data_IF_766846207351
#
_entry.id   IF_766846207351
#
_cell.length_a   1.000
_cell.length_b   1.000
_cell.length_c   1.000
_cell.angle_alpha   90.00
_cell.angle_beta   90.00
_cell.angle_gamma   90.00
#
_symmetry.space_group_name_H-M   'P 1'
#
loop_
_entity.id
_entity.type
_entity.pdbx_description
1 polymer ?
#
# COMPACT_ATOMS: atom_id res chain seq x y z
N UNK A 1 -29.82 -2.15 -1.42
CA UNK A 1 -28.97 -2.47 -0.92
C UNK A 1 -28.66 -3.59 -2.37
N UNK A 2 -27.77 -3.30 -3.19
CA UNK A 2 -27.43 -4.34 -4.48
C UNK A 2 -26.31 -5.44 -3.66
N UNK A 3 -27.17 -6.20 -4.73
CA UNK A 3 -26.40 -7.66 -4.14
C UNK A 3 -25.08 -7.43 -5.00
N UNK A 4 -23.49 -7.74 -4.28
CA UNK A 4 -22.92 -8.06 -4.61
C UNK A 4 -22.74 -9.28 -5.73
N UNK A 5 -22.42 -8.86 -6.59
CA UNK A 5 -22.33 -10.54 -7.44
C UNK A 5 -21.21 -11.67 -6.74
N UNK A 6 -21.57 -12.59 -6.64
CA UNK A 6 -20.87 -13.55 -5.59
C UNK A 6 -19.89 -14.03 -6.69
N UNK A 7 -19.30 -13.29 -7.78
CA UNK A 7 -18.20 -13.89 -8.79
C UNK A 7 -17.14 -13.21 -8.28
N UNK A 8 -16.26 -13.32 -7.98
CA UNK A 8 -14.45 -12.53 -7.99
C UNK A 8 -14.36 -11.87 -9.50
N UNK A 9 -14.38 -10.34 -9.65
CA UNK A 9 -13.90 -10.25 -11.08
C UNK A 9 -12.11 -10.71 -11.13
N UNK A 10 -11.89 -11.31 -12.55
CA UNK A 10 -10.74 -11.86 -13.08
C UNK A 10 -9.73 -10.91 -13.14
N UNK A 11 -10.71 -9.61 -13.68
CA UNK A 11 -9.82 -8.44 -14.57
C UNK A 11 -9.81 -6.87 -13.92
N UNK A 12 -8.63 -6.42 -13.99
CA UNK A 12 -8.27 -5.44 -12.81
C UNK A 12 -8.65 -3.96 -14.10
N UNK A 13 -9.43 -3.21 -13.77
CA UNK A 13 -9.18 -2.62 -11.83
C UNK A 13 -10.42 -3.30 -11.31
N UNK A 14 -11.37 -3.72 -11.96
CA UNK A 14 -13.10 -4.27 -11.70
C UNK A 14 -12.73 -5.16 -10.56
N UNK A 15 -11.31 -5.96 -10.44
CA UNK A 15 -11.55 -6.93 -9.19
C UNK A 15 -10.96 -5.75 -8.40
N UNK A 16 -10.38 -4.90 -8.17
CA UNK A 16 -9.76 -3.95 -6.72
C UNK A 16 -11.19 -3.59 -6.39
N UNK A 17 -12.12 -2.87 -7.15
CA UNK A 17 -13.07 -2.47 -6.77
C UNK A 17 -14.00 -2.99 -6.35
N UNK A 18 -13.69 -4.43 -6.68
CA UNK A 18 -15.02 -5.54 -6.00
C UNK A 18 -14.49 -5.49 -4.54
N UNK A 19 -12.83 -5.73 -4.48
CA UNK A 19 -12.67 -5.80 -3.25
C UNK A 19 -12.89 -4.24 -2.14
N UNK A 20 -12.77 -3.04 -2.21
CA UNK A 20 -13.12 -2.08 -1.62
C UNK A 20 -14.67 -1.79 -1.72
N UNK A 21 -15.29 -2.15 -2.47
CA UNK A 21 -16.64 -2.58 -1.96
C UNK A 21 -16.83 -3.44 -0.89
N UNK A 22 -16.40 -4.42 -0.84
CA UNK A 22 -16.14 -5.82 0.39
C UNK A 22 -15.45 -4.97 1.40
N UNK A 23 -14.74 -4.20 1.45
CA UNK A 23 -13.70 -3.75 2.70
C UNK A 23 -14.79 -2.37 3.39
N UNK A 24 -15.11 -1.71 2.25
CA UNK A 24 -16.56 -0.79 2.79
C UNK A 24 -17.36 -0.91 3.79
N UNK A 25 -18.25 -1.93 3.49
CA UNK A 25 -19.05 -3.01 4.16
C UNK A 25 -18.50 -3.72 5.62
N UNK A 26 -17.08 -3.34 5.36
CA UNK A 26 -16.25 -4.36 7.04
C UNK A 26 -16.00 -3.32 7.65
N UNK A 27 -15.69 -2.53 6.95
CA UNK A 27 -14.99 -1.06 7.73
C UNK A 27 -16.17 -0.16 8.42
N UNK A 28 -17.48 -0.29 7.74
CA UNK A 28 -18.60 -0.08 8.07
C UNK A 28 -19.05 -0.45 9.56
N UNK A 29 -19.10 -1.82 9.54
CA UNK A 29 -19.44 -2.79 10.42
C UNK A 29 -18.44 -2.52 11.57
N UNK A 30 -17.38 -2.20 11.74
CA UNK A 30 -16.74 -2.12 12.77
C UNK A 30 -16.26 -0.53 13.14
N UNK A 31 -16.60 0.20 12.38
CA UNK A 31 -17.13 1.68 12.80
C UNK A 31 -18.21 2.17 13.67
N UNK A 32 -19.20 1.17 13.14
CA UNK A 32 -20.98 1.13 13.93
C UNK A 32 -20.47 0.81 15.51
N UNK A 33 -19.58 -0.27 15.67
CA UNK A 33 -19.24 -1.29 16.93
C UNK A 33 -18.37 -0.67 17.59
N UNK A 34 -17.08 0.55 17.01
CA UNK A 34 -16.36 1.21 17.49
C UNK A 34 -16.80 2.42 18.11
N UNK A 35 -18.09 2.71 17.47
CA UNK A 35 -18.64 4.08 17.61
C UNK A 35 -18.15 5.91 16.88
N UNK A 36 -17.38 5.17 16.44
CA UNK A 36 -16.00 6.35 15.33
C UNK A 36 -15.61 5.49 14.18
N UNK A 37 -15.17 6.61 13.32
CA UNK A 37 -15.17 6.18 11.90
C UNK A 37 -13.49 5.52 11.99
N UNK A 38 -12.93 4.61 11.22
CA UNK A 38 -11.95 3.89 11.48
C UNK A 38 -10.47 5.15 10.75
N UNK A 39 -9.41 4.77 11.54
CA UNK A 39 -8.70 5.89 10.73
C UNK A 39 -7.44 5.47 10.19
N UNK A 40 -7.21 5.78 9.21
CA UNK A 40 -5.17 5.57 8.92
C UNK A 40 -4.52 6.25 8.78
N UNK A 41 -3.41 6.08 8.79
CA UNK A 41 -2.07 6.87 8.79
C UNK A 41 -1.12 6.40 8.28
N UNK A 42 -0.53 6.95 6.96
CA UNK A 42 0.44 6.51 5.96
C UNK A 42 1.48 7.22 6.16
N UNK A 43 2.96 6.55 6.99
CA UNK A 43 4.40 6.95 6.77
C UNK A 43 5.38 7.11 5.37
N UNK A 44 5.50 7.34 4.45
CA UNK A 44 6.19 7.48 3.63
C UNK A 44 7.79 8.32 3.44
N UNK A 45 8.95 7.02 3.76
CA UNK A 45 9.84 6.85 3.96
C UNK A 45 10.51 7.11 2.68
N UNK A 46 10.59 7.68 1.43
CA UNK A 46 11.43 7.24 0.19
C UNK A 46 11.57 8.58 -0.90
N UNK A 47 11.86 8.05 -2.18
CA UNK A 47 11.34 8.98 -3.57
C UNK A 47 10.04 9.59 -3.71
N UNK A 48 9.89 10.53 -4.73
CA UNK A 48 8.65 10.89 -5.13
C UNK A 48 7.68 9.87 -5.73
N UNK A 49 8.23 8.47 -6.47
CA UNK A 49 7.49 7.39 -6.40
C UNK A 49 6.79 6.76 -5.61
N UNK A 50 7.84 6.61 -4.07
CA UNK A 50 6.74 6.27 -2.74
C UNK A 50 5.75 7.07 -2.82
N UNK A 51 5.81 8.22 -2.72
CA UNK A 51 4.63 9.31 -2.63
C UNK A 51 3.53 9.40 -3.40
N UNK A 52 3.82 8.96 -4.39
CA UNK A 52 2.61 8.36 -5.31
C UNK A 52 2.26 7.49 -4.97
N UNK A 53 2.57 6.31 -4.65
CA UNK A 53 2.21 4.97 -4.32
C UNK A 53 1.58 5.28 -3.15
N UNK A 54 1.71 5.88 -1.77
CA UNK A 54 1.17 6.50 -0.60
C UNK A 54 -0.21 7.00 -1.39
N UNK A 55 -0.24 7.81 -2.22
CA UNK A 55 -1.45 8.88 -2.57
C UNK A 55 -2.61 7.76 -3.17
N UNK A 56 -1.95 6.74 -3.91
CA UNK A 56 -3.14 5.60 -4.23
C UNK A 56 -3.46 4.58 -3.01
N UNK A 57 -2.77 4.30 -2.17
CA UNK A 57 -3.08 3.70 -0.77
C UNK A 57 -3.87 4.23 -0.10
N UNK A 58 -3.89 5.80 0.37
CA UNK A 58 -4.61 6.64 0.61
C UNK A 58 -6.16 6.90 0.02
N UNK A 59 -6.49 6.70 -1.04
CA UNK A 59 -7.23 7.03 -1.73
C UNK A 59 -8.60 5.16 -1.99
N UNK A 60 -7.34 4.22 -1.64
CA UNK A 60 -8.25 2.48 -1.88
C UNK A 60 -8.33 2.87 -0.25
N UNK A 61 -7.74 3.30 1.00
CA UNK A 61 -8.73 3.26 2.46
C UNK A 61 -9.31 4.33 2.27
N UNK A 62 -9.45 5.69 2.09
CA UNK A 62 -10.89 6.07 1.91
C UNK A 62 -11.66 5.62 0.72
N UNK A 63 -11.98 5.66 -0.23
CA UNK A 63 -12.85 4.35 -1.08
C UNK A 63 -13.50 3.54 0.27
N UNK A 64 -12.46 2.82 0.60
CA UNK A 64 -13.28 1.60 1.67
C UNK A 64 -13.90 2.35 2.96
N UNK A 65 -13.48 3.53 3.20
CA UNK A 65 -14.14 3.84 4.45
C UNK A 65 -13.49 4.76 5.68
N UNK A 66 -11.89 4.29 5.39
CA UNK A 66 -11.26 4.69 6.57
C UNK A 66 -10.97 6.24 6.18
N UNK A 67 -10.71 7.26 7.43
CA UNK A 67 -10.41 8.02 7.41
C UNK A 67 -9.05 8.91 7.93
N UNK A 68 -8.65 9.82 7.28
CA UNK A 68 -6.80 10.04 7.81
C UNK A 68 -6.42 10.38 8.71
N UNK A 69 -5.60 10.07 9.68
CA UNK A 69 -4.93 10.98 10.51
C UNK A 69 -3.42 11.14 10.76
N UNK A 70 -2.72 12.30 11.08
CA UNK A 70 -1.50 12.16 11.40
C UNK A 70 -0.97 11.70 12.61
N UNK A 71 -2.04 10.83 13.07
CA UNK A 71 -1.54 10.38 14.39
C UNK A 71 -1.42 8.52 14.02
N UNK A 72 0.00 8.54 14.46
CA UNK A 72 0.69 6.75 14.27
C UNK A 72 -0.01 5.51 15.15
N UNK A 73 -0.87 6.23 15.92
CA UNK A 73 -1.99 5.01 16.61
C UNK A 73 -3.49 5.06 15.79
N UNK A 74 -3.53 5.07 14.70
CA UNK A 74 -4.59 5.08 13.64
C UNK A 74 -4.59 3.70 13.91
N UNK A 75 -5.84 3.00 13.54
CA UNK A 75 -6.55 2.06 13.36
C UNK A 75 -5.64 1.02 12.18
N UNK A 76 -5.18 1.84 11.36
CA UNK A 76 -4.58 1.20 10.08
C UNK A 76 -3.25 2.04 10.22
N UNK A 77 -2.13 1.55 10.16
CA UNK A 77 -0.85 2.03 9.94
C UNK A 77 -0.26 1.73 8.44
N UNK A 78 -0.05 2.65 7.86
CA UNK A 78 1.52 1.95 6.11
C UNK A 78 2.72 2.81 6.73
N UNK A 79 3.59 2.10 6.63
CA UNK A 79 5.01 2.29 6.46
C UNK A 79 5.40 2.00 5.09
N UNK A 80 5.38 2.89 4.06
CA UNK A 80 6.12 2.72 2.63
C UNK A 80 7.32 3.64 2.41
N UNK A 81 8.30 2.30 2.61
CA UNK A 81 9.99 2.14 2.47
C UNK A 81 10.60 2.26 1.05
N UNK A 82 11.78 2.69 1.40
CA UNK A 82 12.46 2.66 0.22
C UNK A 82 14.07 1.84 0.34
N UNK A 83 14.53 1.06 -1.08
CA UNK A 83 15.53 1.05 -0.53
C UNK A 83 17.18 1.97 -1.06
N UNK A 84 16.50 3.06 -1.74
CA UNK A 84 17.91 4.02 -2.09
C UNK A 84 18.44 4.91 -1.10
N UNK A 85 17.56 4.49 0.42
CA UNK A 85 17.90 5.76 1.64
C UNK A 85 18.48 4.53 2.60
N UNK A 86 19.65 5.03 3.36
CA UNK A 86 20.15 3.75 4.42
C UNK A 86 19.56 4.25 5.31
N UNK A 87 19.38 5.78 5.50
CA UNK A 87 18.41 6.28 7.09
C UNK A 87 16.69 5.86 6.47
N UNK A 88 16.21 5.05 5.82
CA UNK A 88 15.07 4.92 5.60
C UNK A 88 14.72 3.76 6.57
N UNK A 89 15.86 2.64 6.30
CA UNK A 89 15.56 1.35 6.78
C UNK A 89 15.55 1.61 8.84
N UNK A 90 16.78 2.74 9.12
CA UNK A 90 16.66 3.00 10.51
C UNK A 90 15.59 4.00 11.04
N UNK A 91 15.09 4.41 10.42
CA UNK A 91 14.26 5.17 10.20
C UNK A 91 12.58 4.16 10.59
N UNK A 92 12.02 3.51 9.75
CA UNK A 92 11.33 2.16 10.10
C UNK A 92 11.31 1.54 11.03
N UNK A 93 12.74 0.94 11.34
CA UNK A 93 13.00 0.37 12.33
C UNK A 93 12.97 0.88 13.95
N UNK A 94 12.86 2.09 14.00
CA UNK A 94 12.76 3.26 15.05
C UNK A 94 11.19 3.02 15.41
N UNK A 95 10.42 3.38 14.26
CA UNK A 95 8.87 3.44 14.44
C UNK A 95 8.48 1.88 14.75
N UNK A 96 9.34 0.69 14.07
CA UNK A 96 8.49 -0.46 14.31
C UNK A 96 8.98 -0.70 15.73
N UNK A 97 9.80 -0.71 16.24
CA UNK A 97 9.92 -0.42 17.69
C UNK A 97 8.81 -0.11 18.99
N UNK A 98 8.57 1.19 18.43
CA UNK A 98 7.35 2.20 19.43
C UNK A 98 6.29 0.99 19.20
N UNK A 99 5.60 1.12 17.86
CA UNK A 99 4.53 0.63 17.14
C UNK A 99 4.49 -1.28 18.03
N UNK A 100 5.48 -1.66 17.62
CA UNK A 100 5.26 -3.24 19.11
C UNK A 100 4.35 -2.54 20.65
N UNK A 101 4.83 -1.60 20.88
CA UNK A 101 4.19 -1.59 22.17
C UNK A 101 2.38 -0.83 22.07
N UNK A 102 2.21 -0.41 20.92
CA UNK A 102 0.98 -0.19 20.55
C UNK A 102 0.36 -0.50 19.98
N UNK A 103 0.45 -1.94 19.43
CA UNK A 103 -0.52 -2.65 18.90
C UNK A 103 -0.45 -3.83 20.21
N UNK A 104 0.53 -3.76 20.36
CA UNK A 104 -0.07 -4.76 22.15
C UNK A 104 -1.27 -4.18 23.30
N UNK A 105 -1.03 -2.98 22.95
CA UNK A 105 -2.33 -2.22 23.27
C UNK A 105 -3.44 -2.35 22.70
N UNK A 106 -3.57 -2.22 21.34
CA UNK A 106 -4.17 -1.86 20.47
C UNK A 106 -4.39 -3.13 19.65
N UNK A 107 -4.70 -4.45 19.77
CA UNK A 107 -4.51 -5.80 18.86
C UNK A 107 -5.48 -5.47 17.67
N UNK A 108 -6.44 -4.87 17.62
CA UNK A 108 -6.93 -5.02 16.14
C UNK A 108 -6.82 -3.49 15.59
N UNK A 109 -5.49 -2.87 15.57
CA UNK A 109 -5.25 -2.03 14.93
C UNK A 109 -4.42 -2.82 13.78
N UNK A 110 -4.18 -2.31 12.50
CA UNK A 110 -3.51 -3.26 11.66
C UNK A 110 -2.29 -2.26 10.75
N UNK A 111 -1.14 -2.96 10.54
CA UNK A 111 0.48 -2.39 10.62
C UNK A 111 0.53 -3.43 8.82
N UNK A 112 0.72 -2.06 7.91
CA UNK A 112 1.65 -2.66 6.96
C UNK A 112 2.61 -2.15 6.63
N UNK A 113 3.61 -3.07 6.10
CA UNK A 113 4.83 -2.53 5.16
C UNK A 113 4.37 -2.87 3.76
N UNK A 114 5.32 -1.81 3.05
CA UNK A 114 5.04 -1.44 2.11
C UNK A 114 6.72 -0.62 0.87
N UNK A 115 6.61 -0.80 -0.11
CA UNK A 115 7.56 -0.12 -0.77
C UNK A 115 9.26 -1.06 -1.16
N UNK A 116 9.75 -0.59 -1.93
CA UNK A 116 10.56 -0.68 -2.73
C UNK A 116 12.03 -1.72 -1.60
N UNK A 117 12.29 -1.25 0.12
CA UNK A 117 12.85 -2.07 0.86
C UNK A 117 11.83 -3.42 0.89
N UNK A 118 10.75 -3.63 0.46
CA UNK A 118 9.93 -5.20 0.43
C UNK A 118 10.56 -6.02 -0.75
N UNK A 119 11.34 -5.31 -1.49
CA UNK A 119 11.66 -6.76 -2.57
C UNK A 119 13.61 -6.83 -2.43
N UNK A 120 13.82 -6.65 -1.11
CA UNK A 120 15.05 -7.41 -0.22
C UNK A 120 14.87 -8.35 0.36
N UNK A 121 15.23 -10.01 -0.18
CA UNK A 121 15.23 -10.94 0.18
C UNK A 121 15.69 -10.78 1.83
N UNK A 122 16.50 -10.65 2.30
CA UNK A 122 16.94 -9.98 3.75
C UNK A 122 15.92 -9.74 4.81
N UNK A 123 16.08 -8.20 3.97
CA UNK A 123 14.37 -7.60 4.95
C UNK A 123 13.32 -8.36 5.18
N UNK A 124 12.70 -9.02 4.06
CA UNK A 124 11.58 -9.42 3.90
C UNK A 124 11.82 -10.75 5.24
N UNK A 125 12.82 -11.62 4.76
CA UNK A 125 13.34 -12.26 6.08
C UNK A 125 13.14 -11.89 7.92
N UNK A 126 14.18 -10.63 7.81
CA UNK A 126 14.14 -9.66 9.22
C UNK A 126 12.56 -9.39 9.77
N UNK A 127 11.76 -8.50 8.64
CA UNK A 127 10.24 -9.27 9.39
C UNK A 127 9.55 -10.00 9.51
N UNK A 128 10.25 -10.74 8.93
CA UNK A 128 9.01 -12.28 9.09
C UNK A 128 9.01 -12.89 10.52
N UNK A 129 11.05 -12.84 11.07
CA UNK A 129 11.11 -13.18 11.78
C UNK A 129 11.43 -12.68 13.14
N UNK A 130 11.70 -11.00 13.12
CA UNK A 130 12.22 -10.41 14.36
C UNK A 130 10.43 -9.63 14.61
N UNK A 131 9.86 -9.19 13.24
CA UNK A 131 8.50 -8.44 13.77
C UNK A 131 7.38 -9.08 13.45
N UNK A 132 6.95 -10.27 13.78
CA UNK A 132 5.69 -11.00 13.79
C UNK A 132 4.37 -10.23 14.11
N UNK A 133 4.64 -9.24 14.71
CA UNK A 133 3.29 -8.53 14.86
C UNK A 133 2.90 -7.43 13.88
N UNK A 134 3.74 -7.26 12.11
CA UNK A 134 3.54 -6.98 11.51
C UNK A 134 1.79 -7.71 10.97
N UNK A 135 1.02 -7.24 9.92
CA UNK A 135 -0.76 -7.87 9.22
C UNK A 135 0.47 -7.98 7.81
N UNK A 136 0.67 -7.39 7.36
CA UNK A 136 0.81 -7.41 5.70
C UNK A 136 1.79 -6.56 4.93
N UNK A 137 2.47 -7.66 4.43
CA UNK A 137 4.06 -7.11 3.77
C UNK A 137 3.40 -7.27 2.32
N UNK A 138 4.18 -5.99 1.48
CA UNK A 138 3.96 -6.09 0.17
C UNK A 138 4.90 -5.63 -0.48
N UNK A 139 4.82 -5.93 -1.96
CA UNK A 139 5.95 -5.34 -2.75
C UNK A 139 5.85 -4.14 -3.68
N UNK A 140 6.45 -3.64 -4.34
CA UNK A 140 5.97 -2.37 -5.64
C UNK A 140 5.58 -2.66 -6.60
N UNK A 141 5.49 -4.19 -6.74
CA UNK A 141 5.17 -4.73 -8.08
C UNK A 141 3.42 -4.77 -8.08
N UNK A 142 2.46 -5.37 -6.51
CA UNK A 142 1.52 -5.55 -6.57
C UNK A 142 0.60 -4.43 -5.63
N UNK A 143 1.03 -3.09 -5.97
CA UNK A 143 0.71 -1.88 -4.76
C UNK A 143 -0.84 -2.30 -4.99
N UNK A 144 -1.32 -1.94 -6.52
CA UNK A 144 -2.50 -1.88 -6.64
C UNK A 144 -3.71 -3.48 -6.86
N UNK A 145 -2.82 -4.55 -5.75
CA UNK A 145 -3.92 -5.20 -4.95
C UNK A 145 -4.22 -4.73 -3.78
N UNK A 146 -3.46 -3.94 -3.16
CA UNK A 146 -3.82 -3.55 -1.60
C UNK A 146 -5.36 -4.03 -1.39
N UNK A 147 -6.54 -3.17 -1.79
CA UNK A 147 -7.59 -3.76 -0.94
C UNK A 147 -8.23 -5.18 -1.12
N UNK A 148 -7.43 -6.12 -2.01
CA UNK A 148 -7.51 -7.48 -1.93
C UNK A 148 -6.72 -8.39 -0.39
N UNK A 149 -5.65 -7.51 -0.58
CA UNK A 149 -4.55 -8.05 0.58
C UNK A 149 -5.58 -7.31 2.02
N UNK A 150 -5.79 -6.26 1.90
CA UNK A 150 -6.05 -5.51 3.35
C UNK A 150 -7.69 -7.05 3.97
N UNK A 151 -8.51 -6.86 2.67
CA UNK A 151 -9.89 -7.81 2.93
C UNK A 151 -9.51 -9.03 3.35
N UNK A 152 -7.97 -9.80 2.57
CA UNK A 152 -7.76 -11.36 2.92
C UNK A 152 -7.12 -11.02 4.55
N UNK A 153 -6.80 -9.82 4.75
CA UNK A 153 -5.93 -9.75 6.07
C UNK A 153 -7.18 -10.19 7.16
N UNK A 154 -8.28 -8.84 6.87
CA UNK A 154 -9.32 -8.84 8.18
C UNK A 154 -10.24 -10.14 8.14
N UNK A 155 -10.13 -11.45 7.20
CA UNK A 155 -10.63 -12.55 7.11
C UNK A 155 -9.58 -13.85 7.47
N UNK A 156 -8.49 -13.37 7.83
CA UNK A 156 -7.37 -14.90 7.71
C UNK A 156 -6.85 -13.94 9.00
N UNK A 157 -6.16 -15.52 9.93
CA UNK A 157 -4.89 -14.93 10.67
C UNK A 157 -3.48 -15.35 10.09
N UNK A 158 -2.96 -14.77 11.17
CA UNK A 158 -1.57 -14.90 10.94
C UNK A 158 -0.69 -13.10 9.77
N UNK A 159 0.40 -13.21 9.91
CA UNK A 159 0.98 -11.94 8.87
C UNK A 159 0.76 -12.49 7.05
N UNK A 160 0.29 -11.79 6.21
CA UNK A 160 0.37 -11.64 4.84
C UNK A 160 1.14 -11.05 4.48
N UNK A 161 1.94 -11.87 3.68
CA UNK A 161 3.18 -11.72 2.35
C UNK A 161 3.10 -11.88 1.12
N UNK A 162 2.83 -10.74 0.60
CA UNK A 162 2.58 -10.75 -1.11
C UNK A 162 3.29 -10.43 -1.78
N UNK A 163 4.53 -10.60 -1.92
CA UNK A 163 5.62 -9.79 -2.83
C UNK A 163 5.67 -10.62 -3.99
N UNK A 164 5.91 -9.54 -5.37
CA UNK A 164 5.64 -10.26 -6.43
C UNK A 164 7.43 -9.74 -6.62
N UNK A 165 8.27 -10.60 -7.87
CA UNK A 165 9.58 -10.39 -8.16
C UNK A 165 9.53 -9.47 -9.41
N UNK A 166 8.02 -9.84 -10.11
CA UNK A 166 7.90 -8.95 -11.48
C UNK A 166 6.86 -8.55 -11.80
N UNK A 167 6.83 -7.96 -12.34
CA UNK A 167 4.97 -7.78 -13.32
C UNK A 167 5.22 -7.35 -14.85
N UNK A 168 4.04 -7.11 -15.82
CA UNK A 168 3.69 -6.50 -16.97
C UNK A 168 3.29 -5.80 -16.83
N UNK A 169 2.02 -5.69 -15.85
CA UNK A 169 0.77 -5.06 -15.24
C UNK A 169 0.93 -3.36 -14.93
N UNK A 170 0.17 -3.11 -15.65
CA UNK A 170 0.01 -1.33 -15.25
C UNK A 170 -1.58 -1.34 -14.70
N UNK A 171 -1.85 -1.15 -13.87
CA UNK A 171 -3.37 -0.96 -13.67
C UNK A 171 -4.08 0.29 -13.22
N UNK A 172 -5.12 1.02 -14.28
CA UNK A 172 -4.94 2.40 -14.12
C UNK A 172 -6.47 2.38 -13.58
N UNK A 173 -7.10 3.66 -13.08
CA UNK A 173 -8.17 4.00 -12.63
C UNK A 173 -8.51 3.37 -11.13
N UNK A 174 -7.58 3.21 -10.85
CA UNK A 174 -8.01 3.28 -9.01
C UNK A 174 -7.54 4.46 -8.43
N UNK A 175 -8.70 4.56 -7.20
CA UNK A 175 -8.93 5.75 -6.39
C UNK A 175 -7.30 5.73 -5.60
N UNK A 176 -7.29 7.26 -5.77
CA UNK A 176 -6.07 7.91 -5.47
C UNK A 176 -6.65 9.62 -4.91
N UNK A 177 -5.80 10.12 -3.92
CA UNK A 177 -6.07 11.36 -3.14
C UNK A 177 -4.24 11.78 -3.52
N UNK A 178 -4.61 13.07 -3.98
CA UNK A 178 -3.89 14.45 -4.06
C UNK A 178 -3.47 14.60 -2.72
N UNK A 179 -2.16 14.67 -2.27
CA UNK A 179 -1.97 15.57 -1.45
C UNK A 179 -1.52 16.64 -1.21
N UNK A 180 -1.56 17.59 -2.13
CA UNK A 180 -1.60 18.70 -2.48
C UNK A 180 -2.03 19.38 -3.70
N UNK A 181 -3.29 20.36 -3.09
CA UNK A 181 -4.06 20.99 -4.52
C UNK A 181 -3.25 21.97 -5.30
N UNK A 182 -1.95 22.43 -5.36
CA UNK A 182 -1.14 23.21 -6.31
C UNK A 182 0.00 22.00 -7.19
N UNK A 183 0.18 21.28 -6.82
CA UNK A 183 1.27 20.49 -7.47
C UNK A 183 0.62 18.83 -7.27
N UNK A 184 1.30 18.08 -8.30
CA UNK A 184 1.16 16.56 -7.98
C UNK A 184 2.08 16.00 -8.96
N UNK A 185 2.21 15.05 -8.95
CA UNK A 185 3.09 13.90 -9.36
C UNK A 185 2.51 12.98 -10.03
N UNK A 186 3.12 13.00 -11.46
CA UNK A 186 2.22 11.82 -12.41
C UNK A 186 3.12 10.58 -13.03
N UNK A 187 2.83 9.75 -12.75
CA UNK A 187 4.29 8.25 -12.96
C UNK A 187 3.58 8.34 -14.47
N UNK A 188 4.85 8.43 -15.38
CA UNK A 188 5.23 8.49 -16.94
C UNK A 188 5.17 6.85 -17.24
N UNK A 189 5.59 6.16 -16.17
CA UNK A 189 6.86 4.93 -16.61
C UNK A 189 7.00 4.15 -15.02
N UNK A 190 7.10 3.40 -15.11
CA UNK A 190 7.72 2.72 -14.02
C UNK A 190 8.66 1.56 -14.67
N UNK A 191 9.96 1.19 -13.53
CA UNK A 191 11.56 0.50 -13.49
C UNK A 191 11.85 1.37 -14.42
N UNK A 192 13.24 0.46 -14.52
CA UNK A 192 14.55 0.77 -15.85
C UNK A 192 15.44 -0.11 -16.40
N UNK A 193 15.48 -0.26 -17.56
CA UNK A 193 16.12 -1.16 -18.30
C UNK A 193 18.14 -0.45 -18.37
N UNK A 194 18.12 0.48 -17.75
CA UNK A 194 19.67 0.99 -17.91
C UNK A 194 20.80 0.15 -17.00
N UNK A 195 20.44 -0.68 -15.94
CA UNK A 195 20.99 -1.36 -15.02
C UNK A 195 22.63 -0.65 -14.68
N UNK A 196 22.51 0.80 -14.41
CA UNK A 196 23.56 1.56 -14.17
C UNK A 196 24.48 0.16 -12.69
N UNK A 197 26.07 0.28 -12.71
CA UNK A 197 26.60 -0.05 -11.89
C UNK A 197 26.24 -0.24 -10.11
N UNK A 198 25.57 0.94 -9.97
CA UNK A 198 25.14 1.74 -8.59
C UNK A 198 23.90 1.38 -8.28
N UNK A 199 23.12 1.15 -9.12
CA UNK A 199 21.30 1.62 -9.43
C UNK A 199 20.64 0.31 -8.62
N UNK A 200 20.13 0.12 -7.76
CA UNK A 200 19.10 -0.72 -7.33
C UNK A 200 17.69 -0.43 -8.24
N UNK A 201 17.32 0.04 -9.09
CA UNK A 201 15.69 0.63 -9.39
C UNK A 201 15.42 -0.53 -10.41
N UNK A 202 16.16 -1.53 -10.90
CA UNK A 202 15.58 -2.63 -12.08
C UNK A 202 15.02 -3.53 -11.24
N UNK A 203 16.35 -3.81 -10.05
CA UNK A 203 15.56 -4.72 -8.66
C UNK A 203 14.82 -4.75 -8.25
N UNK A 204 14.41 -3.39 -7.81
CA UNK A 204 12.97 -3.48 -6.59
C UNK A 204 11.62 -2.42 -7.66
N UNK A 205 11.84 -2.05 -8.52
CA UNK A 205 10.65 -1.50 -9.19
C UNK A 205 10.49 -2.46 -11.07
N UNK A 206 11.78 -3.27 -10.85
CA UNK A 206 11.51 -4.50 -12.33
C UNK A 206 12.34 -3.62 -14.06
N UNK A 207 11.70 -4.07 -14.60
CA UNK A 207 12.17 -3.80 -16.05
C UNK A 207 11.02 -2.53 -16.15
N UNK A 208 11.44 -1.77 -17.01
CA UNK A 208 10.63 -0.07 -17.37
C UNK A 208 9.24 -0.27 -18.28
N UNK A 209 8.19 -0.19 -17.93
CA UNK A 209 7.22 -0.36 -18.26
C UNK A 209 6.08 1.10 -18.17
N UNK A 210 6.24 1.52 -19.47
CA UNK A 210 5.21 2.98 -19.79
C UNK A 210 4.13 2.37 -19.75
N UNK A 211 3.35 3.87 -19.44
CA UNK A 211 2.02 4.33 -19.35
C UNK A 211 1.44 4.49 -20.32
N UNK A 212 0.04 4.34 -21.25
CA UNK A 212 -0.20 5.02 -22.44
C UNK A 212 -0.33 6.57 -22.26
N UNK A 213 -0.04 6.80 -23.45
CA UNK A 213 -0.09 8.54 -23.21
C UNK A 213 -2.25 8.93 -22.97
N UNK A 214 -2.89 8.04 -23.43
CA UNK A 214 -4.25 8.46 -23.34
C UNK A 214 -4.74 8.50 -21.57
N UNK A 215 -3.87 6.98 -20.88
CA UNK A 215 -4.37 7.36 -19.46
C UNK A 215 -3.46 8.51 -18.81
N UNK A 216 -2.10 8.79 -19.14
CA UNK A 216 -1.51 9.81 -18.37
C UNK A 216 -2.26 11.04 -18.42
N UNK A 217 -2.85 11.25 -19.70
CA UNK A 217 -3.45 13.00 -20.52
C UNK A 217 -4.75 13.02 -19.25
N UNK A 218 -6.07 11.87 -18.97
CA UNK A 218 -6.56 11.54 -17.80
C UNK A 218 -6.02 12.02 -16.76
N UNK A 219 -5.30 11.37 -16.53
CA UNK A 219 -4.91 11.88 -15.05
C UNK A 219 -4.35 13.22 -14.28
N UNK A 220 -3.53 13.68 -15.90
CA UNK A 220 -3.73 15.42 -15.68
C UNK A 220 -4.96 16.02 -15.90
N UNK A 221 -5.86 15.82 -16.56
CA UNK A 221 -7.23 16.75 -16.54
C UNK A 221 -7.81 16.24 -15.39
N UNK A 222 -7.91 15.60 -14.73
CA UNK A 222 -8.75 15.33 -13.22
C UNK A 222 -8.05 16.32 -12.07
#
# INVERSE_FOLDING_TARGET
>A
MGQLNTIVPEKEPERQYYFIELLKNEIKKKAEKKGESLTYHIQTFGCQMNARDSEKLAGILEAAGFVHTDNEEADFVIYNTCSVRENANNRLYGHLGRMKVVKKNNPDMLIAICGCMMQEPDEIEKIKTKYKFIDIVFGTHNIFKFAELVHTKLNSEGMIIDIWKDTNQIVEDLPDVRKYTFKSGVNIMYGCNNFCSYCIVPYVRGRERSREPKDIIREVER
#
